data_IF_638595470674
#
_entry.id   IF_638595470674
#
_cell.length_a   1.000
_cell.length_b   1.000
_cell.length_c   1.000
_cell.angle_alpha   90.00
_cell.angle_beta   90.00
_cell.angle_gamma   90.00
#
_symmetry.space_group_name_H-M   'P 1'
#
loop_
_entity.id
_entity.type
_entity.pdbx_description
1 polymer ?
#
# COMPACT_ATOMS: atom_id res chain seq x y z
N UNK A 1 3.46 2.06 23.95
CA UNK A 1 3.49 3.66 24.47
C UNK A 1 3.31 4.34 22.61
N UNK A 2 2.97 5.38 22.60
CA UNK A 2 2.99 6.46 21.22
C UNK A 2 4.73 6.49 20.95
N UNK A 3 4.94 5.89 19.88
CA UNK A 3 6.03 6.49 19.50
C UNK A 3 6.16 7.67 18.84
N UNK A 4 7.17 8.59 19.07
CA UNK A 4 7.65 9.58 18.16
C UNK A 4 8.71 10.16 17.86
N UNK A 5 8.95 9.18 16.35
CA UNK A 5 9.96 8.94 15.69
C UNK A 5 11.05 10.34 15.17
N UNK A 6 11.62 10.71 14.90
CA UNK A 6 12.31 12.19 14.16
C UNK A 6 11.64 12.23 12.92
N UNK A 7 10.94 13.01 11.87
CA UNK A 7 10.78 13.27 11.22
C UNK A 7 11.73 13.34 10.00
N UNK A 8 12.19 12.80 8.56
CA UNK A 8 13.56 12.94 8.18
C UNK A 8 13.12 13.42 6.91
N UNK A 9 11.96 12.99 6.25
CA UNK A 9 11.02 13.64 4.85
C UNK A 9 9.45 13.98 4.97
N UNK A 10 9.12 14.61 4.62
CA UNK A 10 8.02 15.36 3.89
C UNK A 10 7.46 16.03 2.36
N UNK A 11 6.60 14.90 1.61
CA UNK A 11 6.58 15.43 0.42
C UNK A 11 4.87 15.35 -0.07
N UNK A 12 4.51 16.27 -0.56
CA UNK A 12 3.19 15.91 -1.06
C UNK A 12 3.31 15.93 -2.35
N UNK A 13 2.94 14.63 -3.04
CA UNK A 13 2.18 14.55 -4.49
C UNK A 13 0.78 14.90 -4.74
N UNK A 14 -0.22 13.67 -5.03
CA UNK A 14 -1.19 14.19 -4.83
C UNK A 14 -1.53 13.31 -3.86
N UNK A 15 -1.76 12.73 -2.72
CA UNK A 15 -1.73 12.68 -1.47
C UNK A 15 -0.34 12.89 -1.20
N UNK A 16 -0.16 13.37 0.18
CA UNK A 16 0.65 14.00 1.51
C UNK A 16 1.76 12.00 1.73
N UNK A 17 2.63 12.41 1.88
CA UNK A 17 3.69 11.37 2.68
C UNK A 17 4.08 11.35 3.77
N UNK A 18 5.22 11.42 4.14
CA UNK A 18 5.49 11.51 5.68
C UNK A 18 6.08 10.44 6.49
N UNK A 19 7.77 10.38 6.12
CA UNK A 19 9.07 9.65 6.29
C UNK A 19 9.25 9.90 7.56
N UNK A 20 9.50 8.98 8.90
CA UNK A 20 9.81 9.47 10.47
C UNK A 20 11.13 8.10 9.86
N UNK A 21 12.28 8.20 11.20
CA UNK A 21 13.58 7.46 11.60
C UNK A 21 12.65 6.38 12.27
N UNK A 22 13.52 4.96 11.53
CA UNK A 22 12.89 3.98 11.96
C UNK A 22 11.32 3.21 11.96
N UNK A 23 10.66 4.01 10.97
CA UNK A 23 8.99 3.71 10.59
C UNK A 23 8.55 2.35 10.76
N UNK A 24 7.61 2.32 10.84
CA UNK A 24 6.70 0.95 10.67
C UNK A 24 5.61 1.49 9.49
N UNK A 25 5.57 1.44 8.05
CA UNK A 25 4.42 1.69 7.45
C UNK A 25 3.52 0.93 6.86
N UNK A 26 2.32 1.50 7.10
CA UNK A 26 1.12 0.99 6.17
C UNK A 26 1.35 1.48 5.28
N UNK A 27 1.45 0.51 3.86
CA UNK A 27 1.15 1.21 2.11
C UNK A 27 0.14 0.40 1.45
N UNK A 28 -0.51 0.92 0.89
CA UNK A 28 -1.16 0.30 -0.09
C UNK A 28 -0.57 0.96 -1.82
N UNK A 29 -0.53 0.15 -2.87
CA UNK A 29 -0.26 0.54 -3.87
C UNK A 29 -1.06 -0.67 -4.64
N UNK A 30 -1.57 0.30 -6.15
CA UNK A 30 -2.61 -0.40 -6.82
C UNK A 30 -2.19 -0.01 -8.10
N UNK A 31 -3.15 -0.96 -8.92
CA UNK A 31 -2.82 -0.72 -9.94
C UNK A 31 -3.58 0.36 -11.38
N UNK A 32 -2.79 0.84 -12.20
CA UNK A 32 -3.11 2.07 -12.80
C UNK A 32 -4.93 1.99 -13.76
N UNK A 33 -5.55 2.52 -13.46
CA UNK A 33 -6.70 2.45 -13.74
C UNK A 33 -7.65 1.45 -12.97
N UNK A 34 -7.80 1.07 -11.16
CA UNK A 34 -8.35 0.30 -10.88
C UNK A 34 -9.04 1.42 -10.26
N UNK A 35 -9.11 2.61 -9.98
CA UNK A 35 -10.06 3.58 -9.23
C UNK A 35 -10.22 4.28 -10.38
N UNK A 36 -12.00 4.53 -10.65
CA UNK A 36 -12.52 5.11 -11.99
C UNK A 36 -11.96 6.79 -11.64
N UNK A 37 -12.09 7.58 -12.69
CA UNK A 37 -12.30 8.81 -12.61
C UNK A 37 -13.14 9.45 -11.63
N UNK A 38 -14.33 9.23 -11.02
CA UNK A 38 -15.12 9.34 -10.41
C UNK A 38 -14.18 9.10 -9.30
N UNK A 39 -13.80 8.37 -8.71
CA UNK A 39 -12.96 7.83 -7.43
C UNK A 39 -12.12 8.70 -7.09
N UNK A 40 -11.03 9.40 -8.38
CA UNK A 40 -10.35 9.94 -8.59
C UNK A 40 -10.59 11.05 -8.06
N UNK A 41 -11.27 11.55 -8.56
CA UNK A 41 -11.75 13.11 -7.94
C UNK A 41 -12.28 13.16 -6.53
N UNK A 42 -12.84 12.02 -6.32
CA UNK A 42 -12.85 12.45 -4.75
C UNK A 42 -12.11 12.17 -3.54
N UNK A 43 -11.08 11.56 -4.44
CA UNK A 43 -10.27 11.30 -3.34
C UNK A 43 -9.21 12.88 -3.31
N UNK A 44 -8.89 12.94 -4.85
CA UNK A 44 -8.29 14.34 -5.16
C UNK A 44 -9.06 15.69 -4.14
N UNK A 45 -10.60 15.59 -4.07
CA UNK A 45 -10.78 16.34 -3.37
C UNK A 45 -10.56 16.60 -1.41
N UNK A 46 -10.15 14.95 -0.80
CA UNK A 46 -9.85 14.98 0.23
C UNK A 46 -8.84 14.97 0.45
N UNK A 47 -7.90 14.77 -0.83
CA UNK A 47 -6.52 14.98 -0.45
C UNK A 47 -5.91 16.52 -0.61
N UNK A 48 -6.94 17.21 -0.86
CA UNK A 48 -6.67 18.79 -1.09
C UNK A 48 -6.95 19.32 0.25
N UNK A 49 -8.66 18.53 0.75
CA UNK A 49 -9.03 19.22 2.50
C UNK A 49 -7.43 19.13 3.37
N UNK A 50 -6.96 17.80 3.43
CA UNK A 50 -5.83 16.96 3.71
C UNK A 50 -4.73 18.13 3.81
N UNK A 51 -4.17 18.60 2.49
CA UNK A 51 -3.60 19.31 2.53
C UNK A 51 -3.60 20.98 3.21
N UNK A 52 -4.61 21.43 3.12
CA UNK A 52 -4.80 22.87 4.10
C UNK A 52 -4.75 22.61 5.69
N UNK A 53 -4.83 21.49 5.92
CA UNK A 53 -4.13 21.48 7.69
C UNK A 53 -3.01 21.12 7.69
N UNK A 54 -2.58 22.69 8.67
CA UNK A 54 -1.33 22.50 8.76
C UNK A 54 -0.47 21.51 9.77
N UNK A 55 -1.65 21.61 10.95
CA UNK A 55 -0.56 20.30 12.28
C UNK A 55 -1.17 19.15 11.54
N UNK A 56 0.27 18.48 11.31
CA UNK A 56 -0.26 16.63 11.00
C UNK A 56 -0.23 15.95 12.61
N UNK A 57 -0.57 16.51 13.22
CA UNK A 57 -0.92 15.29 14.79
C UNK A 57 -2.48 16.22 15.07
N UNK A 58 -2.84 16.74 14.37
CA UNK A 58 -3.92 17.43 14.31
C UNK A 58 -5.41 16.35 14.40
N UNK A 59 -6.18 16.02 15.01
CA UNK A 59 -7.11 15.01 14.86
C UNK A 59 -7.89 15.42 13.55
N UNK A 60 -7.82 16.23 13.23
CA UNK A 60 -8.50 16.79 11.71
C UNK A 60 -8.00 15.87 10.59
N UNK A 61 -6.53 16.47 10.53
CA UNK A 61 -5.64 15.72 9.42
C UNK A 61 -5.82 14.05 9.73
N UNK A 62 -5.42 13.61 10.78
CA UNK A 62 -5.59 12.09 11.02
C UNK A 62 -7.32 11.49 10.64
N UNK A 63 -7.86 12.60 10.78
CA UNK A 63 -9.31 11.59 10.53
C UNK A 63 -9.30 12.07 8.70
N UNK A 64 -8.96 13.04 8.11
CA UNK A 64 -8.91 13.12 6.67
C UNK A 64 -8.95 12.16 5.93
N UNK A 65 -7.22 12.18 6.45
CA UNK A 65 -6.23 10.65 6.16
C UNK A 65 -6.82 9.54 6.04
N UNK A 66 -7.68 8.93 7.38
CA UNK A 66 -8.81 7.61 7.59
C UNK A 66 -9.72 7.84 6.72
N UNK A 67 -10.07 9.00 5.81
CA UNK A 67 -11.38 9.25 4.94
C UNK A 67 -10.60 9.30 3.23
N UNK A 68 -9.63 9.44 2.98
CA UNK A 68 -8.55 8.98 1.94
C UNK A 68 -8.79 7.39 2.03
N UNK A 69 -8.12 6.84 2.58
CA UNK A 69 -7.82 5.57 2.79
C UNK A 69 -9.05 4.87 2.48
N UNK A 70 -10.27 4.84 3.33
CA UNK A 70 -11.57 4.25 3.26
C UNK A 70 -12.27 4.58 1.63
N UNK A 71 -12.32 5.81 1.48
CA UNK A 71 -12.84 5.83 -0.07
C UNK A 71 -11.75 5.13 -1.00
N UNK A 72 -10.57 5.02 -1.28
CA UNK A 72 -9.57 4.59 -1.79
C UNK A 72 -9.86 3.03 -1.92
N UNK A 73 -10.07 2.43 -0.37
CA UNK A 73 -10.31 0.65 -0.47
C UNK A 73 -12.20 0.57 -1.02
N UNK A 74 -13.20 1.58 -0.84
CA UNK A 74 -14.10 1.35 -1.32
C UNK A 74 -14.12 1.23 -3.07
N UNK A 75 -13.14 1.80 -4.06
CA UNK A 75 -12.71 1.15 -5.23
C UNK A 75 -12.20 0.35 -5.55
N UNK A 76 -11.25 0.58 -4.96
CA UNK A 76 -10.89 -0.77 -5.09
C UNK A 76 -10.90 -2.30 -4.43
N UNK A 77 -12.21 -2.21 -3.54
CA UNK A 77 -12.68 -3.58 -3.30
C UNK A 77 -13.95 -3.98 -4.59
N UNK A 78 -13.93 -3.34 -4.97
CA UNK A 78 -15.04 -2.74 -6.50
C UNK A 78 -14.55 -3.08 -7.67
N UNK A 79 -13.14 -2.77 -8.15
CA UNK A 79 -13.08 -2.92 -9.37
C UNK A 79 -12.77 -4.21 -9.55
N UNK A 80 -13.42 -5.38 -9.78
CA UNK A 80 -13.40 -6.79 -10.98
C UNK A 80 -12.73 -6.77 -11.96
N UNK A 81 -13.06 -5.90 -12.96
CA UNK A 81 -12.06 -5.55 -14.08
C UNK A 81 -10.85 -5.67 -14.37
N UNK A 82 -10.22 -5.16 -13.08
CA UNK A 82 -8.69 -5.19 -13.61
C UNK A 82 -7.94 -6.19 -12.25
N UNK A 83 -8.35 -7.50 -12.39
CA UNK A 83 -7.53 -8.07 -11.26
C UNK A 83 -6.31 -8.75 -11.76
N UNK A 84 -5.59 -7.99 -12.34
CA UNK A 84 -4.41 -8.67 -12.93
C UNK A 84 -3.58 -9.18 -11.59
N UNK A 85 -3.55 -8.41 -10.84
CA UNK A 85 -2.38 -9.39 -9.25
C UNK A 85 -3.32 -10.62 -8.57
N UNK A 86 -4.35 -11.19 -9.34
CA UNK A 86 -4.88 -12.31 -9.27
C UNK A 86 -4.16 -13.44 -9.88
N UNK A 87 -3.60 -12.62 -10.67
CA UNK A 87 -2.87 -13.97 -12.23
C UNK A 87 -1.98 -14.54 -11.47
N UNK A 88 -1.83 -16.06 -11.30
CA UNK A 88 -0.48 -16.68 -10.35
C UNK A 88 0.86 -16.29 -10.38
N UNK A 89 1.09 -15.91 -12.24
CA UNK A 89 2.43 -15.83 -12.49
C UNK A 89 2.82 -14.72 -11.53
N UNK A 90 1.97 -13.15 -11.66
CA UNK A 90 1.85 -11.80 -11.42
C UNK A 90 2.20 -12.02 -10.20
N UNK A 91 1.59 -12.68 -9.52
CA UNK A 91 1.25 -13.06 -7.88
C UNK A 91 2.44 -13.89 -7.55
N UNK A 92 3.41 -14.33 -8.01
CA UNK A 92 4.32 -15.40 -7.85
C UNK A 92 5.50 -14.34 -7.75
N UNK A 93 5.46 -13.63 -8.95
CA UNK A 93 6.64 -12.91 -9.18
C UNK A 93 6.44 -11.45 -8.14
N UNK A 94 5.52 -11.07 -7.53
CA UNK A 94 5.53 -9.77 -6.78
C UNK A 94 5.53 -10.42 -5.42
N UNK A 95 5.46 -11.53 -4.69
CA UNK A 95 5.61 -12.31 -3.45
C UNK A 95 7.65 -12.89 -3.55
N UNK A 96 7.87 -13.23 -4.99
CA UNK A 96 9.36 -13.28 -4.98
C UNK A 96 10.09 -11.98 -4.92
N UNK A 97 9.61 -10.89 -5.31
CA UNK A 97 10.08 -9.43 -5.46
C UNK A 97 10.01 -8.47 -3.85
N UNK A 98 8.83 -9.00 -3.22
CA UNK A 98 8.79 -8.98 -1.42
C UNK A 98 9.66 -9.51 -0.57
N UNK A 99 10.27 -10.80 -1.21
CA UNK A 99 11.27 -11.52 0.07
C UNK A 99 12.46 -11.24 -0.37
N UNK A 100 12.82 -11.15 -1.81
CA UNK A 100 14.22 -10.47 -2.27
C UNK A 100 14.49 -9.46 -1.25
N UNK A 101 13.41 -8.15 -1.24
CA UNK A 101 14.28 -7.38 -0.81
C UNK A 101 14.39 -7.65 0.95
N UNK A 102 13.47 -8.47 1.29
CA UNK A 102 13.19 -8.96 2.99
C UNK A 102 15.14 -9.59 3.03
N UNK A 103 15.35 -10.52 2.47
CA UNK A 103 16.55 -10.85 2.26
C UNK A 103 17.75 -9.69 2.12
N UNK A 104 18.14 -8.82 1.55
CA UNK A 104 18.54 -7.55 1.05
C UNK A 104 18.46 -6.76 2.35
N UNK A 105 17.77 -6.81 3.16
CA UNK A 105 17.26 -5.60 4.62
C UNK A 105 16.98 -4.42 3.98
N UNK A 106 16.42 -4.53 2.72
CA UNK A 106 15.71 -3.46 2.32
C UNK A 106 14.50 -2.34 3.12
N UNK A 107 14.29 -3.43 3.58
CA UNK A 107 12.87 -3.65 4.81
C UNK A 107 12.55 -4.70 5.23
N UNK A 108 12.33 -4.91 6.49
CA UNK A 108 11.94 -6.04 7.52
C UNK A 108 10.14 -5.91 7.04
N UNK A 109 9.65 -6.94 6.54
CA UNK A 109 8.53 -7.12 6.27
C UNK A 109 7.36 -7.77 7.75
N UNK A 110 6.56 -6.97 8.02
CA UNK A 110 5.65 -7.42 9.10
C UNK A 110 4.68 -8.14 8.81
N UNK A 111 3.84 -7.76 7.63
CA UNK A 111 2.73 -8.49 6.82
C UNK A 111 2.65 -7.55 5.28
N UNK A 112 1.77 -8.68 4.96
CA UNK A 112 1.55 -8.30 2.96
C UNK A 112 0.46 -9.12 3.36
N UNK A 113 -0.61 -9.03 2.10
CA UNK A 113 -1.40 -9.19 1.07
C UNK A 113 -1.51 -8.50 -0.43
N UNK A 114 -1.84 -9.65 -1.21
CA UNK A 114 -1.43 -9.22 -2.63
C UNK A 114 -3.08 -9.69 -3.11
N UNK A 115 -4.25 -8.26 -3.11
CA UNK A 115 -5.27 -8.47 -3.63
C UNK A 115 -5.67 -8.38 -5.28
N UNK A 116 -6.93 -8.51 -5.50
CA UNK A 116 -6.73 -9.31 -6.75
C UNK A 116 -6.62 -7.50 -8.08
N UNK A 117 -6.40 -6.46 -7.32
CA UNK A 117 -5.96 -4.90 -7.92
C UNK A 117 -5.52 -4.21 -7.04
N UNK A 118 -4.79 -4.66 -5.81
CA UNK A 118 -3.52 -3.91 -5.04
C UNK A 118 -3.03 -4.51 -4.18
N UNK A 119 -2.22 -4.12 -4.14
CA UNK A 119 -0.86 -4.53 -2.31
C UNK A 119 -0.95 -3.89 -1.50
N UNK A 120 -1.29 -4.44 -0.17
CA UNK A 120 -1.26 -3.78 1.21
C UNK A 120 0.10 -4.82 1.69
N UNK A 121 0.93 -3.49 2.02
CA UNK A 121 2.42 -3.77 2.88
C UNK A 121 2.62 -3.18 4.03
N UNK A 122 2.84 -4.00 5.41
CA UNK A 122 3.14 -3.47 6.35
C UNK A 122 4.74 -3.84 6.85
N UNK A 123 5.70 -2.76 6.68
CA UNK A 123 6.94 -2.89 6.57
C UNK A 123 7.47 -1.79 7.28
N UNK A 124 8.95 -2.30 8.20
CA UNK A 124 9.66 -1.12 8.47
C UNK A 124 10.83 -0.85 7.32
N UNK A 125 11.25 0.02 7.31
CA UNK A 125 11.85 0.46 5.82
C UNK A 125 13.31 0.91 6.44
N UNK A 126 14.15 0.59 6.14
CA UNK A 126 15.81 0.95 5.93
C UNK A 126 16.24 1.70 5.87
N UNK A 127 17.66 1.87 5.53
CA UNK A 127 18.30 3.13 5.33
C UNK A 127 18.17 4.12 3.91
N UNK A 128 17.46 3.69 2.90
CA UNK A 128 17.02 4.07 1.84
C UNK A 128 16.13 5.05 1.54
N UNK A 129 15.36 4.46 2.62
CA UNK A 129 13.93 5.98 2.96
C UNK A 129 12.81 4.94 2.15
N UNK A 130 11.66 5.68 2.16
CA UNK A 130 10.46 4.86 1.89
C UNK A 130 10.34 5.08 0.86
N UNK A 131 10.48 6.67 0.39
CA UNK A 131 10.45 6.57 -1.10
C UNK A 131 10.92 6.24 -2.43
N UNK A 132 12.50 6.12 -1.81
CA UNK A 132 13.19 5.28 -3.20
C UNK A 132 13.12 3.66 -3.35
N UNK A 133 12.72 3.70 -1.77
CA UNK A 133 12.57 2.02 -2.00
C UNK A 133 10.95 1.99 -2.54
N UNK A 134 9.78 2.32 -2.51
CA UNK A 134 8.93 1.86 -3.26
C UNK A 134 8.80 2.31 -4.50
N UNK A 135 9.27 3.82 -5.08
CA UNK A 135 9.33 4.02 -6.36
C UNK A 135 10.54 2.64 -6.87
N UNK A 136 11.68 2.36 -6.46
CA UNK A 136 11.83 1.01 -7.45
C UNK A 136 11.83 -0.09 -7.11
N UNK A 137 10.82 -0.58 -6.05
CA UNK A 137 10.08 -1.68 -5.99
C UNK A 137 9.02 -1.52 -7.53
N UNK A 138 8.17 -0.51 -7.26
CA UNK A 138 6.99 -0.42 -8.43
C UNK A 138 7.87 -0.53 -9.55
N UNK A 139 8.66 0.29 -10.14
CA UNK A 139 9.25 0.03 -11.41
C UNK A 139 10.20 -1.13 -11.51
N UNK A 140 10.15 -1.94 -10.95
CA UNK A 140 11.15 -3.14 -11.20
C UNK A 140 9.69 -4.13 -11.62
N UNK A 141 8.70 -4.42 -10.51
CA UNK A 141 7.70 -5.29 -10.72
C UNK A 141 6.94 -4.70 -11.67
N UNK A 142 6.55 -3.18 -12.02
CA UNK A 142 5.79 -3.07 -13.04
C UNK A 142 6.69 -3.49 -14.30
N UNK A 143 7.82 -3.57 -14.96
CA UNK A 143 8.29 -4.36 -15.75
C UNK A 143 7.74 -5.88 -16.20
N UNK A 144 8.47 -6.21 -14.92
CA UNK A 144 8.11 -7.92 -14.97
C UNK A 144 6.61 -7.87 -15.05
N UNK A 145 6.11 -7.33 -14.49
CA UNK A 145 4.38 -7.32 -14.76
C UNK A 145 3.97 -7.21 -16.61
N UNK A 146 4.55 -6.27 -17.25
CA UNK A 146 4.33 -6.04 -18.46
C UNK A 146 5.30 -7.02 -19.42
N UNK A 147 6.40 -7.77 -18.92
CA UNK A 147 6.49 -8.81 -19.87
C UNK A 147 5.35 -10.05 -19.53
N UNK A 148 5.26 -10.59 -18.04
CA UNK A 148 4.36 -11.41 -18.11
C UNK A 148 3.18 -11.02 -18.64
N UNK A 149 2.67 -10.12 -19.00
CA UNK A 149 1.29 -9.97 -19.35
C UNK A 149 1.10 -9.39 -20.65
N UNK A 150 2.46 -9.37 -21.20
CA UNK A 150 2.10 -8.82 -22.96
C UNK A 150 1.85 -7.80 -22.79
N UNK A 151 1.67 -6.54 -21.77
CA UNK A 151 1.60 -5.32 -21.80
C UNK A 151 2.18 -4.17 -21.71
N UNK A 152 3.42 -4.32 -22.87
CA UNK A 152 4.55 -3.46 -23.71
C UNK A 152 3.72 -2.32 -23.20
N UNK A 153 4.61 -0.94 -22.58
CA UNK A 153 4.46 0.46 -22.86
C UNK A 153 2.73 1.11 -21.76
N UNK A 154 2.28 -0.10 -21.24
CA UNK A 154 1.14 0.06 -20.08
C UNK A 154 1.73 0.47 -19.09
N UNK A 155 1.20 1.53 -18.38
CA UNK A 155 1.63 1.74 -16.48
C UNK A 155 0.50 0.57 -16.43
N UNK A 156 1.39 -0.25 -15.47
CA UNK A 156 0.96 -1.46 -14.22
C UNK A 156 0.45 -0.50 -13.32
N UNK A 157 1.34 -0.16 -12.54
CA UNK A 157 0.82 0.64 -11.14
C UNK A 157 0.46 1.93 -11.13
N UNK A 158 -0.29 2.59 -10.48
CA UNK A 158 -0.90 4.05 -10.03
C UNK A 158 0.25 4.57 -9.73
N UNK A 159 0.81 6.20 -10.01
CA UNK A 159 2.18 6.61 -9.86
C UNK A 159 1.62 6.84 -8.18
N UNK A 160 1.42 7.30 -7.53
CA UNK A 160 0.74 7.42 -6.68
C UNK A 160 0.73 6.45 -5.72
N UNK A 161 1.04 6.06 -4.20
CA UNK A 161 0.46 5.29 -3.05
C UNK A 161 -0.04 5.88 -2.22
N UNK A 162 -0.34 4.85 -0.77
CA UNK A 162 -1.11 5.89 0.37
C UNK A 162 -0.27 4.77 1.32
N UNK A 163 0.19 5.54 2.14
CA UNK A 163 1.05 5.08 3.35
C UNK A 163 0.57 6.23 4.45
N UNK A 164 0.61 5.40 5.68
CA UNK A 164 0.40 5.72 7.06
C UNK A 164 1.99 4.86 7.73
N UNK A 165 2.34 5.61 8.62
CA UNK A 165 2.95 5.18 9.85
C UNK A 165 2.72 4.92 10.89
N UNK A 166 3.15 3.66 11.85
CA UNK A 166 2.58 3.36 12.81
C UNK A 166 2.79 3.82 14.04
N UNK A 167 1.80 4.51 14.75
CA UNK A 167 2.07 4.91 15.80
C UNK A 167 2.43 4.64 17.50
N UNK A 168 1.88 3.43 17.52
CA UNK A 168 1.83 2.66 18.71
C UNK A 168 2.40 0.92 18.22
N UNK A 169 1.98 0.06 19.05
CA UNK A 169 1.90 -1.43 18.95
C UNK A 169 0.86 -1.92 18.88
N UNK A 170 -0.59 -0.90 19.28
CA UNK A 170 -1.40 -1.52 19.38
C UNK A 170 -2.30 -1.22 17.99
N UNK A 171 -1.62 0.06 17.21
CA UNK A 171 -2.02 0.27 15.93
C UNK A 171 -0.94 -0.87 15.34
N UNK A 172 -0.48 -1.20 15.52
CA UNK A 172 0.47 -2.69 14.44
C UNK A 172 -0.28 -3.93 14.49
N UNK A 173 -0.47 -4.17 15.94
CA UNK A 173 -2.25 -5.12 15.41
C UNK A 173 -2.71 -5.18 14.92
N UNK A 174 -3.48 -3.56 14.40
CA UNK A 174 -4.79 -3.33 14.13
C UNK A 174 -4.58 -3.47 12.56
N UNK A 175 -3.01 -3.05 11.80
CA UNK A 175 -2.58 -2.70 10.73
C UNK A 175 -2.47 -4.66 10.49
N UNK A 176 -1.78 -5.52 10.99
CA UNK A 176 -2.19 -6.66 10.41
C UNK A 176 -3.45 -7.06 10.51
N UNK A 177 -4.05 -7.37 11.60
CA UNK A 177 -5.42 -7.53 11.35
C UNK A 177 -5.99 -7.09 10.35
N UNK A 178 -6.03 -6.21 9.89
CA UNK A 178 -6.27 -5.05 8.68
C UNK A 178 -6.25 -6.18 7.63
N UNK A 179 -4.82 -6.07 7.29
CA UNK A 179 -3.91 -7.04 6.17
C UNK A 179 -4.64 -8.17 5.90
N UNK A 180 -4.77 -9.30 7.37
CA UNK A 180 -5.05 -10.53 7.03
C UNK A 180 -6.71 -10.39 7.07
N UNK A 181 -7.61 -9.70 7.46
CA UNK A 181 -9.35 -9.77 6.66
C UNK A 181 -9.06 -9.53 5.62
N UNK A 182 -8.44 -8.64 4.95
CA UNK A 182 -8.72 -8.25 3.45
C UNK A 182 -9.32 -9.05 2.35
N UNK A 183 -9.22 -10.22 2.40
CA UNK A 183 -9.73 -11.52 1.53
C UNK A 183 -10.79 -11.42 1.79
N UNK A 184 -11.22 -11.94 3.17
CA UNK A 184 -12.64 -12.76 3.72
C UNK A 184 -13.47 -11.37 3.54
N UNK A 185 -13.14 -10.00 3.64
CA UNK A 185 -13.66 -8.74 3.39
C UNK A 185 -14.24 -8.82 2.04
N UNK A 186 -13.46 -9.07 1.34
CA UNK A 186 -13.72 -8.61 -0.02
C UNK A 186 -14.41 -9.94 -0.78
N UNK A 187 -14.90 -10.78 0.23
CA UNK A 187 -15.17 -12.29 -0.18
C UNK A 187 -14.60 -13.64 -0.87
N UNK A 188 -12.93 -13.11 -0.78
CA UNK A 188 -12.67 -13.93 -1.57
C UNK A 188 -12.22 -15.31 -1.16
N UNK A 189 -11.75 -15.39 0.36
CA UNK A 189 -12.19 -16.87 0.96
C UNK A 189 -12.82 -16.35 2.22
N UNK A 190 -13.43 -17.76 2.84
CA UNK A 190 -13.73 -17.44 4.17
C UNK A 190 -13.09 -17.88 5.22
N UNK A 191 -12.14 -17.75 5.36
CA UNK A 191 -10.56 -17.31 6.31
C UNK A 191 -9.38 -16.84 5.63
N UNK A 192 -8.63 -15.83 5.83
CA UNK A 192 -7.51 -15.33 5.61
C UNK A 192 -6.27 -16.37 5.11
N UNK A 193 -6.31 -17.30 5.92
CA UNK A 193 -5.56 -18.71 5.55
C UNK A 193 -5.55 -19.46 4.17
N UNK A 194 -6.91 -19.23 3.79
CA UNK A 194 -7.19 -19.82 2.63
C UNK A 194 -6.57 -18.87 1.34
N UNK A 195 -6.56 -17.70 1.63
CA UNK A 195 -5.99 -16.88 0.58
C UNK A 195 -4.37 -16.78 -0.02
N UNK A 196 -3.86 -17.67 -1.21
CA UNK A 196 -2.88 -17.59 -1.05
C UNK A 196 -1.29 -16.95 -1.01
N UNK A 197 -1.92 -15.64 -1.13
CA UNK A 197 -0.97 -14.29 -1.94
C UNK A 197 -0.95 -13.81 -0.21
N UNK A 198 -0.57 -14.26 0.97
CA UNK A 198 -0.12 -13.21 2.08
C UNK A 198 0.79 -13.77 2.84
N UNK A 199 1.76 -13.06 3.56
CA UNK A 199 2.80 -13.65 4.46
C UNK A 199 2.75 -14.47 5.10
N UNK A 200 1.49 -14.93 5.47
CA UNK A 200 1.30 -16.36 6.15
C UNK A 200 1.21 -17.48 5.98
N UNK A 201 1.39 -17.49 4.30
CA UNK A 201 1.99 -19.00 3.29
C UNK A 201 3.64 -18.59 3.60
N UNK A 202 4.00 -19.73 3.76
CA UNK A 202 5.04 -20.07 4.20
C UNK A 202 5.50 -21.30 3.17
#
# INVERSE_FOLDING_TARGET
>A
MPRKPKTTAFWVGRLPHWEVEDGRYFITIHLAGAIPAEGRLRLMNLAEQARAVKDRDAPAWLSLQRAVFREMELWLDRAESNAKLAQPQVAAMLVEAIEHRRRRADWEVLEYVIMPTHLHLFVEIGACGLKETLEEFKRWTGHQAAAILAEDGKRFWQREWFDHWSRSDEQDERIVQYIRNNPVKARLVRLYTDWPYGSWRK
#
